data_IF_937368526523
#
_entry.id   IF_937368526523
#
_cell.length_a   1.000
_cell.length_b   1.000
_cell.length_c   1.000
_cell.angle_alpha   90.00
_cell.angle_beta   90.00
_cell.angle_gamma   90.00
#
_symmetry.space_group_name_H-M   'P 1'
#
loop_
_entity.id
_entity.type
_entity.pdbx_description
1 polymer ?
#
# COMPACT_ATOMS: atom_id res chain seq x y z
N UNK A 1 -13.27 -10.78 2.18
CA UNK A 1 -11.97 -9.85 1.87
C UNK A 1 -11.31 -10.03 3.67
N UNK A 2 -9.73 -11.11 3.44
CA UNK A 2 -10.30 -11.32 4.72
C UNK A 2 -8.46 -11.21 5.64
N UNK A 3 -7.67 -10.90 4.97
CA UNK A 3 -6.65 -10.37 5.17
C UNK A 3 -5.56 -9.64 4.51
N UNK A 4 -6.00 -8.64 3.26
CA UNK A 4 -5.49 -8.07 2.36
C UNK A 4 -4.76 -7.07 2.88
N UNK A 5 -5.49 -5.76 2.87
CA UNK A 5 -5.10 -4.33 3.61
C UNK A 5 -4.03 -4.07 4.32
N UNK A 6 -3.98 -4.64 5.35
CA UNK A 6 -2.58 -4.50 6.29
C UNK A 6 -1.23 -5.03 5.30
N UNK A 7 -1.69 -5.88 4.27
CA UNK A 7 -0.37 -6.14 3.83
C UNK A 7 0.00 -5.57 2.71
N UNK A 8 -1.41 -5.01 2.18
CA UNK A 8 -1.12 -3.97 1.00
C UNK A 8 -0.22 -2.61 1.61
N UNK A 9 -0.64 -2.28 3.01
CA UNK A 9 -0.08 -1.16 3.56
C UNK A 9 1.50 -1.23 3.70
N UNK A 10 1.91 -2.78 3.92
CA UNK A 10 3.38 -3.03 3.99
C UNK A 10 4.03 -3.08 2.51
N UNK A 11 3.20 -2.95 1.67
CA UNK A 11 3.96 -3.49 0.33
C UNK A 11 3.83 -2.40 -0.63
N UNK A 12 3.44 -1.08 -0.29
CA UNK A 12 3.09 0.19 -1.06
C UNK A 12 2.14 -0.01 -2.03
N UNK A 13 0.47 -1.11 -1.37
CA UNK A 13 -0.25 -0.91 -2.68
C UNK A 13 -1.57 -0.88 -2.41
N UNK A 14 -1.61 0.16 -1.06
CA UNK A 14 -3.04 0.80 -0.82
C UNK A 14 -3.74 1.13 -1.58
N UNK A 15 -3.35 2.48 -2.21
CA UNK A 15 -3.36 3.80 -3.41
C UNK A 15 -3.71 2.53 -4.47
N UNK A 16 -2.99 1.85 -5.19
CA UNK A 16 -3.08 0.95 -6.53
C UNK A 16 -4.26 0.09 -6.04
N UNK A 17 -4.54 -0.74 -5.17
CA UNK A 17 -5.46 -1.75 -4.93
C UNK A 17 -7.21 -0.70 -4.71
N UNK A 18 -7.41 -0.02 -3.96
CA UNK A 18 -7.98 0.85 -3.99
C UNK A 18 -8.96 1.25 -4.97
N UNK A 19 -8.17 1.68 -5.84
CA UNK A 19 -8.71 1.97 -7.46
C UNK A 19 -9.43 1.21 -8.04
N UNK A 20 -8.62 -0.07 -7.70
CA UNK A 20 -9.42 -1.65 -8.60
C UNK A 20 -10.59 -2.33 -8.31
N UNK A 21 -10.48 -2.42 -6.57
CA UNK A 21 -11.53 -2.70 -5.88
C UNK A 21 -12.67 -2.09 -5.04
N UNK A 22 -12.14 -1.13 -4.67
CA UNK A 22 -13.49 -0.26 -4.17
C UNK A 22 -13.91 0.93 -4.91
N UNK A 23 -13.68 0.80 -5.68
CA UNK A 23 -14.64 1.86 -7.02
C UNK A 23 -15.97 1.37 -7.67
N UNK A 24 -16.21 0.34 -7.01
CA UNK A 24 -17.29 -0.28 -7.27
C UNK A 24 -18.37 -0.05 -6.22
N UNK A 25 -17.91 -0.03 -4.68
CA UNK A 25 -18.67 0.11 -3.87
C UNK A 25 -18.86 1.66 -3.62
N UNK A 26 -18.09 2.37 -4.45
CA UNK A 26 -18.43 3.92 -4.13
C UNK A 26 -19.41 4.32 -5.15
N UNK A 27 -20.90 4.12 -4.58
CA UNK A 27 -22.24 4.75 -4.99
C UNK A 27 -21.66 6.43 -4.80
N UNK A 28 -21.17 7.06 -5.70
CA UNK A 28 -20.93 8.41 -5.84
C UNK A 28 -21.89 9.06 -6.73
N UNK A 29 -22.50 10.61 -6.00
CA UNK A 29 -23.36 11.36 -6.69
C UNK A 29 -22.37 11.77 -8.36
N UNK A 30 -21.35 11.93 -8.46
CA UNK A 30 -19.91 12.57 -9.19
C UNK A 30 -19.39 11.87 -10.10
N UNK A 31 -20.02 10.37 -9.77
CA UNK A 31 -18.86 9.13 -10.86
C UNK A 31 -20.15 8.20 -11.33
N UNK A 32 -20.09 8.64 -12.44
CA UNK A 32 -20.78 7.42 -13.30
C UNK A 32 -20.14 5.81 -13.21
N UNK A 33 -21.14 5.23 -13.87
CA UNK A 33 -20.74 3.81 -13.68
C UNK A 33 -19.46 3.42 -15.00
N UNK A 34 -19.73 4.36 -15.94
CA UNK A 34 -19.45 4.16 -17.31
C UNK A 34 -18.04 5.22 -17.30
N UNK A 35 -17.37 5.82 -16.84
CA UNK A 35 -16.11 6.45 -16.42
C UNK A 35 -15.43 5.41 -15.36
N UNK A 36 -15.87 4.70 -14.41
CA UNK A 36 -15.37 3.66 -13.51
C UNK A 36 -14.85 2.70 -14.97
N UNK A 37 -15.97 1.94 -15.45
CA UNK A 37 -15.51 1.11 -16.35
C UNK A 37 -14.32 1.38 -17.32
N UNK A 38 -14.55 2.57 -17.77
CA UNK A 38 -13.46 3.50 -18.58
C UNK A 38 -11.74 2.92 -18.31
N UNK A 39 -12.49 3.48 -16.41
CA UNK A 39 -10.82 4.08 -15.86
C UNK A 39 -10.09 2.33 -15.55
N UNK A 40 -10.97 1.29 -15.39
CA UNK A 40 -10.85 0.00 -15.78
C UNK A 40 -10.14 -0.75 -16.99
N UNK A 41 -10.87 -0.10 -17.74
CA UNK A 41 -10.17 -0.26 -18.97
C UNK A 41 -9.00 0.12 -19.56
N UNK A 42 -8.81 1.71 -19.22
CA UNK A 42 -7.59 1.85 -19.40
C UNK A 42 -6.59 1.40 -18.56
N UNK A 43 -6.31 1.24 -17.26
CA UNK A 43 -5.96 0.23 -17.11
C UNK A 43 -5.47 -1.00 -17.42
N UNK A 44 -6.10 -2.00 -17.63
CA UNK A 44 -6.19 -3.13 -18.68
C UNK A 44 -4.99 -2.89 -20.53
N UNK A 45 -5.26 -1.40 -20.70
CA UNK A 45 -4.96 -1.09 -22.09
C UNK A 45 -3.45 -0.87 -21.96
N UNK A 46 -3.24 -0.04 -21.07
CA UNK A 46 -2.12 0.32 -20.58
C UNK A 46 -1.11 -0.35 -19.98
N UNK A 47 -1.50 -1.31 -19.39
CA UNK A 47 -0.68 -2.47 -18.90
C UNK A 47 -0.17 -3.34 -20.25
N UNK A 48 -1.13 -3.86 -20.71
CA UNK A 48 -1.35 -5.21 -21.74
C UNK A 48 -0.24 -4.77 -22.57
N UNK A 49 0.62 -4.28 -23.13
CA UNK A 49 1.62 -4.58 -24.25
C UNK A 49 3.12 -4.75 -23.35
N UNK A 50 2.85 -4.86 -21.94
CA UNK A 50 4.48 -4.75 -21.27
C UNK A 50 4.20 -6.51 -20.46
N UNK A 51 3.40 -7.28 -20.32
CA UNK A 51 2.78 -7.98 -19.76
C UNK A 51 2.31 -9.37 -21.00
N UNK A 52 2.81 -10.50 -19.75
CA UNK A 52 2.10 -11.79 -20.03
C UNK A 52 0.85 -11.71 -18.24
N UNK A 53 -0.33 -11.84 -19.07
CA UNK A 53 -1.28 -12.27 -18.22
C UNK A 53 -1.47 -12.39 -16.70
N UNK A 54 -0.70 -13.53 -16.27
CA UNK A 54 -0.58 -13.91 -15.36
C UNK A 54 0.56 -13.24 -13.95
N UNK A 55 1.44 -12.05 -14.58
CA UNK A 55 2.54 -11.42 -13.78
C UNK A 55 1.36 -10.56 -13.07
N UNK A 56 0.37 -9.71 -14.05
CA UNK A 56 -0.65 -8.84 -13.29
C UNK A 56 -1.75 -9.43 -12.60
N UNK A 57 -2.43 -11.03 -12.78
CA UNK A 57 -3.19 -11.61 -11.74
C UNK A 57 -2.73 -11.64 -10.56
N UNK A 58 -1.38 -12.09 -10.61
CA UNK A 58 -0.66 -12.41 -9.53
C UNK A 58 -0.58 -11.02 -8.66
N UNK A 59 -0.31 -9.77 -9.52
CA UNK A 59 -0.02 -9.06 -8.95
C UNK A 59 -1.28 -8.21 -8.40
N UNK A 60 -2.44 -8.38 -8.91
CA UNK A 60 -3.99 -8.53 -8.42
C UNK A 60 -4.73 -9.18 -7.24
N UNK A 61 -4.02 -10.66 -6.93
CA UNK A 61 -4.34 -11.22 -6.11
C UNK A 61 -3.73 -11.46 -4.88
N UNK A 62 -2.55 -10.36 -4.55
CA UNK A 62 -1.68 -10.62 -3.58
C UNK A 62 -0.59 -11.41 -3.57
N UNK A 63 0.58 -11.41 -2.19
CA UNK A 63 1.63 -12.28 -2.03
C UNK A 63 1.05 -13.23 -1.75
N UNK A 64 0.06 -14.09 -1.43
CA UNK A 64 -0.50 -15.58 -0.36
C UNK A 64 0.39 -16.43 -0.56
N UNK A 65 1.22 -16.83 -0.93
CA UNK A 65 2.36 -17.48 -0.65
C UNK A 65 3.63 -17.24 -0.82
N UNK A 66 4.03 -15.30 -1.41
CA UNK A 66 5.53 -15.46 -2.16
C UNK A 66 5.39 -14.07 -2.04
N UNK A 67 5.61 -13.16 -0.92
CA UNK A 67 5.80 -11.89 -0.80
C UNK A 67 7.31 -11.99 -1.44
N UNK A 68 8.07 -12.13 -1.84
CA UNK A 68 9.53 -11.74 -1.64
C UNK A 68 9.40 -11.49 -3.21
N UNK A 69 9.21 -13.53 -4.24
CA UNK A 69 8.75 -12.79 -5.44
C UNK A 69 7.70 -11.92 -6.17
N UNK A 70 6.16 -11.49 -5.14
CA UNK A 70 5.35 -10.69 -5.35
C UNK A 70 6.41 -9.17 -5.63
N UNK A 71 7.28 -9.03 -4.22
CA UNK A 71 7.91 -7.66 -4.38
C UNK A 71 8.53 -7.76 -5.71
N UNK A 72 9.35 -8.28 -5.98
CA UNK A 72 10.74 -8.23 -7.13
C UNK A 72 9.98 -8.31 -8.27
N UNK A 73 8.64 -8.90 -8.90
CA UNK A 73 7.71 -8.65 -9.49
C UNK A 73 7.17 -7.24 -9.54
N UNK A 74 6.50 -6.45 -8.54
CA UNK A 74 6.50 -5.19 -8.55
C UNK A 74 7.48 -4.05 -8.77
N UNK A 75 8.92 -4.48 -8.72
CA UNK A 75 9.63 -3.56 -8.95
C UNK A 75 10.31 -3.66 -10.39
N UNK A 76 10.44 -4.69 -10.87
CA UNK A 76 10.45 -4.57 -12.53
C UNK A 76 9.78 -4.36 -13.15
N UNK A 77 8.08 -4.15 -12.53
CA UNK A 77 7.13 -3.78 -13.39
C UNK A 77 7.22 -1.96 -13.22
N UNK A 78 7.85 -1.49 -12.02
CA UNK A 78 7.28 -0.14 -11.12
C UNK A 78 7.08 1.02 -11.89
N UNK A 79 8.13 1.39 -13.31
CA UNK A 79 8.08 2.16 -14.23
C UNK A 79 6.93 2.52 -14.95
N UNK A 80 5.96 1.19 -15.29
CA UNK A 80 4.98 1.44 -16.38
C UNK A 80 3.35 1.06 -15.33
N UNK A 81 3.23 0.15 -14.04
CA UNK A 81 2.66 0.28 -13.45
C UNK A 81 2.07 1.96 -12.24
N UNK A 82 3.41 1.99 -12.16
CA UNK A 82 3.03 3.04 -11.37
C UNK A 82 2.48 4.30 -12.48
N UNK A 83 3.09 4.65 -13.41
CA UNK A 83 2.17 4.89 -14.47
C UNK A 83 1.16 5.14 -15.15
N UNK A 84 0.20 3.62 -15.13
CA UNK A 84 -0.86 3.27 -15.58
C UNK A 84 -1.81 3.71 -14.15
N UNK A 85 -1.24 3.62 -13.52
CA UNK A 85 -2.22 3.74 -12.10
C UNK A 85 -2.76 5.35 -11.82
N UNK A 86 -1.18 6.10 -11.42
CA UNK A 86 -1.20 7.40 -11.61
C UNK A 86 -2.03 8.33 -12.90
N UNK A 87 -2.00 7.58 -13.73
CA UNK A 87 -3.31 8.03 -14.93
C UNK A 87 -4.59 7.67 -14.45
N UNK A 88 -5.01 6.97 -14.72
CA UNK A 88 -6.14 6.00 -13.72
C UNK A 88 -6.86 6.89 -12.58
N UNK A 89 -5.58 7.24 -11.42
CA UNK A 89 -6.45 8.46 -10.53
C UNK A 89 -6.32 9.50 -11.31
N UNK A 90 -5.66 10.70 -11.92
CA UNK A 90 -5.76 11.31 -12.57
C UNK A 90 -7.07 11.31 -13.72
N UNK A 91 -7.47 10.75 -14.15
CA UNK A 91 -8.41 10.59 -14.47
C UNK A 91 -10.00 10.19 -13.90
N UNK A 92 -10.12 9.86 -12.12
CA UNK A 92 -10.84 9.83 -11.42
C UNK A 92 -10.77 10.96 -10.53
N UNK A 93 -10.13 11.25 -10.62
CA UNK A 93 -9.78 13.23 -9.55
C UNK A 93 -11.19 13.90 -9.45
N UNK A 94 -11.07 13.76 -10.82
CA UNK A 94 -13.28 14.96 -10.95
C UNK A 94 -13.92 14.30 -10.27
N UNK A 95 -14.38 12.66 -9.74
CA UNK A 95 -15.48 11.97 -8.81
C UNK A 95 -15.16 12.01 -7.70
N UNK A 96 -14.40 12.81 -7.13
CA UNK A 96 -14.21 13.24 -5.49
C UNK A 96 -13.87 14.39 -5.52
N UNK A 97 -14.04 15.17 -4.21
CA UNK A 97 -14.00 16.18 -3.99
C UNK A 97 -12.79 16.57 -3.11
N UNK A 98 -12.14 17.97 -2.69
CA UNK A 98 -11.00 18.36 -2.33
C UNK A 98 -10.52 17.89 -1.65
N UNK A 99 -11.30 17.31 -0.42
CA UNK A 99 -10.79 16.75 0.70
C UNK A 99 -10.54 15.11 0.59
N UNK A 100 -11.24 14.45 -0.44
CA UNK A 100 -10.87 12.65 -0.56
C UNK A 100 -9.78 13.01 -1.74
N UNK A 101 -9.76 13.77 -2.70
CA UNK A 101 -8.36 14.28 -3.50
C UNK A 101 -7.15 14.42 -2.64
N UNK A 102 -7.22 14.89 -1.56
CA UNK A 102 -5.95 15.43 -0.33
C UNK A 102 -5.83 13.74 -0.18
N UNK A 103 -6.96 12.81 0.52
CA UNK A 103 -7.02 11.48 1.29
C UNK A 103 -5.89 10.87 0.62
N UNK A 104 -6.40 10.80 -1.19
CA UNK A 104 -5.87 10.15 -1.96
C UNK A 104 -4.38 9.85 -2.43
N UNK A 105 -4.36 11.37 -2.26
CA UNK A 105 -2.83 12.26 -2.17
C UNK A 105 -1.54 11.41 -1.12
N UNK A 106 -2.39 11.88 -0.10
CA UNK A 106 -1.76 11.13 0.83
C UNK A 106 -1.36 9.62 0.99
N UNK A 107 -2.25 8.81 0.50
CA UNK A 107 -1.83 7.36 0.16
C UNK A 107 -0.86 7.19 -1.06
N UNK A 108 -0.76 7.94 -2.04
CA UNK A 108 -0.35 7.65 -2.95
C UNK A 108 1.17 7.94 -3.30
N UNK A 109 1.80 8.71 -1.90
CA UNK A 109 2.84 9.17 -0.96
C UNK A 109 3.27 8.20 -0.52
N UNK A 110 2.70 7.52 0.45
CA UNK A 110 2.65 6.46 1.41
C UNK A 110 3.39 5.39 0.60
N UNK A 111 2.29 5.20 -0.18
CA UNK A 111 2.93 3.84 -1.38
C UNK A 111 4.49 4.29 -2.56
N UNK A 112 4.37 5.22 -2.77
CA UNK A 112 5.30 5.48 -3.55
C UNK A 112 7.07 5.54 -2.70
N UNK A 113 7.19 6.15 -1.43
CA UNK A 113 7.86 6.15 -0.77
C UNK A 113 8.03 4.66 -0.09
N UNK A 114 7.22 3.81 0.16
CA UNK A 114 7.51 2.49 0.53
C UNK A 114 8.06 1.44 -0.75
N UNK A 115 7.34 1.80 -2.18
CA UNK A 115 8.25 1.25 -2.97
C UNK A 115 9.27 1.80 -3.48
N UNK A 116 9.36 2.63 -3.70
CA UNK A 116 10.69 3.08 -3.73
C UNK A 116 11.66 2.07 -2.48
N UNK A 117 11.70 2.34 -1.76
CA UNK A 117 12.27 1.86 -0.55
C UNK A 117 12.78 0.33 -0.59
N UNK A 118 11.55 -0.35 -1.05
CA UNK A 118 11.54 -1.84 -0.95
C UNK A 118 12.43 -2.43 -2.51
N UNK A 119 11.96 -1.79 -3.21
CA UNK A 119 12.55 -1.69 -4.63
C UNK A 119 14.47 -1.37 -4.83
N UNK A 120 14.96 -0.66 -3.54
CA UNK A 120 16.84 -0.91 -3.44
C UNK A 120 17.37 -1.86 -3.58
N UNK A 121 18.38 -1.29 -4.25
CA UNK A 121 19.46 -2.63 -4.99
C UNK A 121 18.62 -3.84 -5.68
N UNK A 122 17.67 -3.87 -6.54
CA UNK A 122 16.75 -4.59 -6.99
C UNK A 122 15.85 -5.21 -6.15
N UNK A 123 15.66 -5.14 -4.98
CA UNK A 123 14.20 -5.56 -3.58
C UNK A 123 15.34 -6.54 -2.80
N UNK A 124 17.07 -5.96 -2.42
CA UNK A 124 17.60 -6.80 -1.37
C UNK A 124 16.85 -6.57 -0.44
N UNK A 125 16.65 -4.73 -0.07
CA UNK A 125 15.60 -4.40 1.05
C UNK A 125 14.34 -5.99 1.55
N UNK A 126 13.57 -6.10 0.12
CA UNK A 126 12.42 -7.21 0.42
C UNK A 126 13.25 -8.18 0.53
N UNK A 127 14.02 -8.92 0.28
CA UNK A 127 14.81 -10.29 0.31
C UNK A 127 15.41 -9.98 1.78
N UNK A 128 15.57 -9.05 2.20
CA UNK A 128 15.93 -9.56 4.16
C UNK A 128 14.80 -9.29 4.79
N UNK A 129 13.56 -8.76 4.66
CA UNK A 129 12.30 -8.65 4.98
C UNK A 129 11.19 -9.90 4.65
N UNK A 130 10.91 -10.50 3.73
CA UNK A 130 10.38 -11.30 3.17
C UNK A 130 10.76 -12.66 2.35
N UNK A 131 12.16 -12.83 2.50
CA UNK A 131 12.92 -14.21 2.23
C UNK A 131 11.94 -15.73 2.93
N UNK A 132 11.62 -16.11 2.44
CA UNK A 132 10.89 -17.40 3.41
C UNK A 132 11.70 -18.75 3.31
N UNK A 133 12.84 -18.21 3.11
CA UNK A 133 14.28 -19.28 2.97
C UNK A 133 14.91 -19.40 4.23
N UNK A 134 14.64 -18.04 5.01
CA UNK A 134 15.41 -17.83 6.23
C UNK A 134 15.27 -17.50 7.00
N UNK A 135 13.99 -17.47 7.90
CA UNK A 135 13.40 -17.24 9.31
C UNK A 135 11.99 -17.07 9.59
N UNK A 136 12.18 -17.74 10.92
CA UNK A 136 10.88 -17.45 11.43
C UNK A 136 10.65 -16.31 11.68
N UNK A 137 11.13 -15.41 11.41
CA UNK A 137 11.01 -13.90 11.75
C UNK A 137 10.05 -13.64 10.82
N UNK A 138 9.90 -13.72 9.42
CA UNK A 138 8.79 -13.66 8.48
C UNK A 138 7.65 -14.39 8.67
N UNK A 139 7.74 -15.60 8.98
CA UNK A 139 6.57 -16.42 8.82
C UNK A 139 5.74 -16.45 10.14
N UNK A 140 6.34 -16.15 11.39
CA UNK A 140 5.68 -16.07 12.61
C UNK A 140 5.52 -14.68 12.98
N UNK A 141 6.66 -13.88 12.72
CA UNK A 141 6.58 -12.42 13.66
C UNK A 141 5.63 -11.44 13.07
N UNK A 142 6.92 -11.52 11.36
CA UNK A 142 6.21 -10.21 10.83
C UNK A 142 5.04 -10.00 10.25
N UNK A 143 4.57 -11.07 9.94
CA UNK A 143 2.76 -11.40 9.27
C UNK A 143 2.02 -11.09 10.81
N UNK A 144 2.15 -11.67 11.47
CA UNK A 144 1.53 -11.36 12.88
C UNK A 144 1.89 -9.91 13.61
N UNK A 145 2.80 -9.42 13.12
CA UNK A 145 3.22 -7.93 13.37
C UNK A 145 2.33 -6.97 12.44
N UNK A 146 2.45 -7.45 11.18
CA UNK A 146 1.09 -6.60 10.31
C UNK A 146 -0.09 -6.73 10.51
N UNK A 147 -0.33 -7.81 11.04
CA UNK A 147 -1.99 -8.17 11.40
C UNK A 147 -2.31 -7.71 12.60
N UNK A 148 -1.83 -7.84 13.79
CA UNK A 148 -1.89 -7.24 15.27
C UNK A 148 -1.34 -5.51 15.33
N UNK A 149 -0.44 -4.98 15.24
CA UNK A 149 -0.24 -3.76 15.29
C UNK A 149 -1.32 -2.78 14.20
N UNK A 150 -1.44 -2.86 12.82
CA UNK A 150 -2.14 -2.32 11.94
C UNK A 150 -3.68 -2.44 12.83
N UNK A 151 -4.37 -3.11 13.44
CA UNK A 151 -5.55 -3.01 14.19
C UNK A 151 -5.44 -1.05 15.24
N UNK A 152 -4.80 -0.58 14.92
CA UNK A 152 -4.53 0.47 16.02
C UNK A 152 -4.65 1.24 15.28
N UNK A 153 -4.47 1.81 13.76
CA UNK A 153 -5.13 2.46 12.77
C UNK A 153 -6.31 1.94 12.53
N UNK A 154 -7.02 2.59 12.10
CA UNK A 154 -8.46 2.75 12.49
C UNK A 154 -8.76 2.32 11.46
N UNK A 155 -9.22 1.30 10.84
CA UNK A 155 -9.39 0.08 9.64
C UNK A 155 -11.47 0.85 9.20
N UNK A 156 -11.59 2.22 9.89
CA UNK A 156 -13.32 2.27 9.52
C UNK A 156 -13.17 3.53 8.74
N UNK A 157 -12.09 4.27 8.64
CA UNK A 157 -11.91 5.26 7.77
C UNK A 157 -11.57 5.19 6.40
N UNK A 158 -12.45 5.51 5.94
CA UNK A 158 -12.05 5.43 4.77
C UNK A 158 -11.03 5.90 3.75
N UNK A 159 -9.92 5.24 2.97
CA UNK A 159 -8.93 5.57 2.46
C UNK A 159 -8.98 6.86 1.60
N UNK A 160 -10.21 7.44 1.15
CA UNK A 160 -10.15 8.91 0.63
C UNK A 160 -10.34 10.39 1.76
N UNK A 161 -10.69 9.87 3.33
CA UNK A 161 -10.98 10.65 3.87
C UNK A 161 -9.32 11.58 5.27
N UNK A 162 -8.84 12.39 4.27
CA UNK A 162 -7.80 13.03 4.57
C UNK A 162 -7.80 13.46 6.26
N UNK A 163 -9.05 13.73 6.95
CA UNK A 163 -8.96 14.21 7.97
C UNK A 163 -9.36 13.29 8.86
N UNK A 164 -9.63 11.69 8.51
CA UNK A 164 -9.44 10.72 9.46
C UNK A 164 -8.12 10.20 9.63
N UNK A 165 -7.84 10.38 8.20
CA UNK A 165 -5.96 9.60 8.13
C UNK A 165 -5.16 10.45 9.12
N UNK A 166 -4.89 12.21 8.80
CA UNK A 166 -4.78 13.04 10.31
C UNK A 166 -4.84 12.94 11.37
N UNK A 167 -5.97 12.28 11.86
CA UNK A 167 -6.39 12.18 13.30
C UNK A 167 -5.85 10.41 13.26
N UNK A 168 -5.21 9.74 12.42
CA UNK A 168 -4.31 8.38 13.20
C UNK A 168 -2.82 8.96 12.94
N UNK A 169 -2.49 10.27 13.21
CA UNK A 169 -1.18 10.46 13.32
C UNK A 169 -0.73 10.02 14.57
N UNK A 170 -1.55 10.03 15.96
CA UNK A 170 -1.12 9.84 17.36
C UNK A 170 -1.40 8.01 17.35
N UNK A 171 -2.19 7.92 16.41
CA UNK A 171 -2.28 6.02 16.35
C UNK A 171 -1.15 5.67 15.54
N UNK A 172 -0.56 6.40 14.86
CA UNK A 172 0.55 5.70 14.18
C UNK A 172 2.20 5.31 15.04
N UNK A 173 2.02 6.01 16.06
CA UNK A 173 3.40 5.70 17.08
C UNK A 173 2.95 4.42 17.94
N UNK A 174 2.05 4.56 17.87
CA UNK A 174 1.37 2.88 18.51
C UNK A 174 1.17 1.86 17.71
N UNK A 175 1.48 2.00 17.00
CA UNK A 175 1.68 1.26 15.84
C UNK A 175 3.35 0.67 15.45
N UNK A 176 3.94 2.02 15.29
CA UNK A 176 5.80 1.41 15.39
C UNK A 176 5.73 0.81 15.97
N UNK A 177 5.28 1.46 17.57
CA UNK A 177 5.79 0.85 18.70
C UNK A 177 5.39 -0.88 19.00
N UNK A 178 4.34 -1.04 18.59
CA UNK A 178 4.20 -2.20 18.09
C UNK A 178 4.81 -3.03 17.26
N UNK A 179 4.88 -2.66 16.26
CA UNK A 179 5.58 -3.31 15.52
C UNK A 179 7.28 -3.77 15.38
N UNK A 180 7.94 -2.72 16.11
CA UNK A 180 9.14 -2.95 16.49
C UNK A 180 9.49 -3.86 17.36
N UNK A 181 8.04 -3.88 18.50
CA UNK A 181 8.35 -4.88 20.03
C UNK A 181 8.43 -6.41 19.56
N UNK A 182 7.44 -6.64 18.09
CA UNK A 182 7.35 -7.56 17.90
C UNK A 182 8.72 -8.29 16.99
N UNK A 183 8.70 -7.04 16.08
CA UNK A 183 10.09 -8.22 15.34
C UNK A 183 11.40 -8.40 16.15
N UNK A 184 11.78 -7.32 17.40
CA UNK A 184 12.85 -7.50 18.21
C UNK A 184 12.72 -8.60 19.30
N UNK A 185 11.72 -9.44 19.23
CA UNK A 185 11.55 -11.22 19.63
C UNK A 185 12.46 -11.86 18.46
N UNK A 186 12.53 -12.18 17.44
CA UNK A 186 12.87 -13.17 16.41
C UNK A 186 13.69 -12.85 15.15
N UNK A 187 13.49 -11.52 15.16
CA UNK A 187 14.34 -10.65 13.89
C UNK A 187 15.73 -9.95 14.13
N UNK A 188 16.54 -10.06 13.25
CA UNK A 188 17.30 -9.41 13.33
C UNK A 188 17.79 -7.74 13.38
N UNK A 189 18.17 -7.33 13.98
CA UNK A 189 18.49 -5.80 13.96
C UNK A 189 18.17 -4.88 12.44
N UNK A 190 19.03 -5.54 11.61
CA UNK A 190 18.31 -4.89 9.80
C UNK A 190 17.19 -5.03 9.81
N UNK A 191 16.49 -6.43 10.15
CA UNK A 191 14.96 -6.60 9.60
C UNK A 191 14.08 -5.32 10.64
N UNK A 192 14.54 -5.62 11.88
CA UNK A 192 13.91 -4.60 12.95
C UNK A 192 13.81 -3.23 12.12
N UNK A 193 15.01 -2.63 11.74
CA UNK A 193 15.53 -1.11 11.33
C UNK A 193 14.45 -1.18 10.01
N UNK A 194 14.53 -2.65 8.91
CA UNK A 194 13.46 -2.27 7.98
C UNK A 194 12.60 -1.76 8.32
N UNK A 195 11.59 -2.40 9.47
CA UNK A 195 10.39 -2.54 9.65
C UNK A 195 9.89 -1.05 10.39
N UNK A 196 10.83 -1.09 11.27
CA UNK A 196 10.48 0.46 11.42
C UNK A 196 10.52 1.97 10.81
N UNK A 197 11.44 1.43 9.64
CA UNK A 197 11.65 2.56 8.30
C UNK A 197 10.27 2.41 7.59
N UNK A 198 9.57 1.23 7.23
CA UNK A 198 8.31 0.87 6.80
C UNK A 198 7.42 1.64 7.02
N UNK A 199 7.16 1.57 8.55
CA UNK A 199 6.29 1.75 9.36
C UNK A 199 6.27 3.54 9.58
N UNK A 200 7.27 3.89 9.40
CA UNK A 200 8.07 5.51 9.47
C UNK A 200 7.29 5.90 8.55
N UNK A 201 6.97 5.35 7.22
CA UNK A 201 6.59 6.27 6.07
C UNK A 201 5.05 6.30 6.41
N UNK A 202 4.35 5.06 6.65
CA UNK A 202 2.80 5.70 7.32
C UNK A 202 2.63 6.79 8.37
N UNK A 203 4.05 6.48 8.68
CA UNK A 203 3.06 7.86 10.03
C UNK A 203 3.77 8.90 9.54
N UNK A 204 4.54 9.19 8.71
CA UNK A 204 4.66 10.56 7.71
C UNK A 204 4.05 11.19 6.91
N UNK A 205 3.50 10.35 6.50
CA UNK A 205 1.89 10.29 5.28
C UNK A 205 0.65 10.87 5.95
N UNK A 206 0.56 10.22 7.23
CA UNK A 206 -0.56 10.40 8.14
C UNK A 206 -0.22 12.20 9.15
N UNK A 207 0.76 12.54 9.30
CA UNK A 207 1.14 13.76 10.09
C UNK A 207 1.33 14.49 9.08
N UNK A 208 2.00 14.60 7.94
CA UNK A 208 2.61 15.74 7.16
C UNK A 208 1.15 16.58 6.95
N UNK A 209 0.26 16.00 6.31
CA UNK A 209 -0.98 16.67 6.51
C UNK A 209 -1.92 17.79 7.58
N UNK A 210 -1.24 17.72 8.81
CA UNK A 210 -1.84 17.81 9.52
C UNK A 210 -2.10 19.27 9.84
N UNK A 211 -0.97 20.02 8.98
CA UNK A 211 -0.07 21.72 8.97
C UNK A 211 -1.38 22.17 7.67
N UNK A 212 -1.96 21.46 6.91
CA UNK A 212 -2.37 21.78 5.34
C UNK A 212 -4.43 22.52 5.93
N UNK A 213 -4.49 21.21 6.74
CA UNK A 213 -6.46 20.73 7.26
C UNK A 213 -6.60 22.23 7.81
N UNK A 214 -6.27 22.81 8.52
CA UNK A 214 -6.53 24.47 9.22
C UNK A 214 -6.92 25.32 8.59
#
# INVERSE_FOLDING_TARGET
>A
MGQGLPFYLFLGLVHHFYLLDDLVHLNRPNCDIKRINEARTNVDICLRPEYNYTQIDFLIHGPKDDPYTFVQQRCSLKPVLDNCLHKTVDYLSVCFNDTMNQGLEVWKNIDDNMVEYLCKNNAEVALELFNKTSSECWATTVTQAIRECTRSLDASVPLYDAQGLSRSCSKSDEMIKCFKSHLERHCSDKVVAIGTTITGFIKNGFCSNQGKLN
#
